data_IF_840663401252
#
_entry.id   IF_840663401252
#
_cell.length_a   1.000
_cell.length_b   1.000
_cell.length_c   1.000
_cell.angle_alpha   90.00
_cell.angle_beta   90.00
_cell.angle_gamma   90.00
#
_symmetry.space_group_name_H-M   'P 1'
#
loop_
_entity.id
_entity.type
_entity.pdbx_description
1 polymer ?
#
# COMPACT_ATOMS: atom_id res chain seq x y z
N UNK A 1 37.26 11.47 2.29
CA UNK A 1 36.17 10.54 2.16
C UNK A 1 35.60 10.54 0.43
N UNK A 2 35.93 9.80 -0.12
CA UNK A 2 35.10 9.51 -1.39
C UNK A 2 33.60 8.87 -1.35
N UNK A 3 32.92 9.17 -1.54
CA UNK A 3 31.29 8.28 -1.56
C UNK A 3 31.27 7.00 -3.09
N UNK A 4 31.90 6.15 -3.00
CA UNK A 4 31.44 5.25 -3.74
C UNK A 4 30.39 4.71 -3.28
N UNK A 5 28.58 4.83 -3.73
CA UNK A 5 28.45 4.13 -5.03
C UNK A 5 27.03 4.43 -5.26
N UNK A 6 25.96 4.42 -6.59
CA UNK A 6 27.20 3.65 -7.93
C UNK A 6 25.88 4.11 -8.94
N UNK A 7 26.73 4.58 -10.07
CA UNK A 7 25.66 4.33 -11.29
C UNK A 7 25.87 3.48 -11.99
N UNK A 8 25.07 2.87 -11.84
CA UNK A 8 24.69 1.38 -12.45
C UNK A 8 23.27 1.55 -13.51
N UNK A 9 23.21 1.94 -14.92
CA UNK A 9 23.03 2.47 -16.25
C UNK A 9 23.82 2.81 -17.11
N UNK A 10 23.44 1.52 -18.01
CA UNK A 10 24.24 1.90 -19.47
C UNK A 10 23.56 2.81 -20.33
N UNK A 11 24.31 3.32 -21.15
CA UNK A 11 24.02 4.70 -21.84
C UNK A 11 22.91 4.16 -22.86
N UNK A 12 22.30 3.29 -23.43
CA UNK A 12 21.25 2.77 -23.70
C UNK A 12 19.88 2.53 -23.19
N UNK A 13 19.82 2.61 -22.03
CA UNK A 13 19.49 2.62 -21.00
C UNK A 13 18.55 4.11 -20.24
N UNK A 14 19.28 4.97 -20.26
CA UNK A 14 18.76 6.69 -20.23
C UNK A 14 18.21 7.40 -21.56
N UNK A 15 18.18 6.41 -22.67
CA UNK A 15 17.27 7.12 -24.10
C UNK A 15 16.61 6.95 -23.77
N UNK A 16 15.39 5.65 -22.82
CA UNK A 16 14.16 5.21 -22.81
C UNK A 16 13.83 6.04 -21.24
N UNK A 17 14.73 6.84 -20.71
CA UNK A 17 14.29 7.31 -18.96
C UNK A 17 13.64 8.92 -19.87
N UNK A 18 12.79 8.77 -19.45
CA UNK A 18 12.05 10.62 -19.37
C UNK A 18 12.27 10.64 -17.73
N UNK A 19 13.37 11.51 -17.14
CA UNK A 19 12.93 12.15 -15.96
C UNK A 19 11.95 13.13 -15.51
N UNK A 20 10.67 12.58 -14.85
CA UNK A 20 9.77 13.63 -14.66
C UNK A 20 10.22 14.48 -13.26
N UNK A 21 11.06 15.57 -13.73
CA UNK A 21 11.56 15.79 -11.88
C UNK A 21 10.95 17.06 -11.52
N UNK A 22 9.60 17.38 -12.12
CA UNK A 22 8.85 18.27 -11.44
C UNK A 22 8.22 17.63 -10.30
N UNK A 23 9.07 18.02 -9.21
CA UNK A 23 8.39 17.86 -7.61
C UNK A 23 7.62 19.06 -7.51
N UNK A 24 6.39 18.89 -8.29
CA UNK A 24 5.50 19.79 -7.58
C UNK A 24 5.05 18.77 -6.16
N UNK A 25 4.75 19.43 -5.31
CA UNK A 25 4.51 18.97 -3.92
C UNK A 25 3.10 19.17 -4.53
N UNK A 26 2.50 17.38 -4.57
CA UNK A 26 1.13 17.54 -5.14
C UNK A 26 0.32 16.91 -3.73
N UNK A 27 0.02 18.98 -3.21
CA UNK A 27 -0.16 18.82 -1.78
C UNK A 27 -2.55 17.97 -2.41
N UNK A 28 -2.41 17.64 -3.07
CA UNK A 28 -3.63 16.55 -3.19
C UNK A 28 -3.75 15.58 -2.40
N UNK A 29 -4.86 16.10 -1.45
CA UNK A 29 -5.53 14.74 -0.51
C UNK A 29 -5.69 13.26 -1.99
N UNK A 30 -5.13 12.57 -1.67
CA UNK A 30 -5.62 11.56 -2.34
C UNK A 30 -7.34 11.25 -2.10
N UNK A 31 -7.85 11.20 -3.03
CA UNK A 31 -9.52 10.66 -3.29
C UNK A 31 -9.63 9.52 -3.20
N UNK A 32 -10.26 9.36 -1.81
CA UNK A 32 -10.53 7.68 -1.65
C UNK A 32 -11.77 7.50 -1.91
N UNK A 33 -12.23 6.72 -2.21
CA UNK A 33 -13.33 5.53 -2.30
C UNK A 33 -14.26 5.53 -1.36
N UNK A 34 -15.54 6.43 -1.58
CA UNK A 34 -16.87 6.87 -0.43
C UNK A 34 -17.04 5.54 0.24
N UNK A 35 -16.98 4.16 -0.57
CA UNK A 35 -17.95 3.45 -0.48
C UNK A 35 -17.25 1.95 1.02
N UNK A 36 -15.85 2.09 0.60
CA UNK A 36 -15.03 1.35 1.52
C UNK A 36 -14.28 2.12 2.18
N UNK A 37 -13.32 1.61 3.16
CA UNK A 37 -12.31 1.51 3.44
C UNK A 37 -11.21 0.41 4.70
N UNK A 38 -10.31 0.97 4.16
CA UNK A 38 -9.47 -0.21 4.77
C UNK A 38 -8.75 0.19 6.35
N UNK A 39 -8.77 -1.03 7.20
CA UNK A 39 -8.07 -1.09 8.73
C UNK A 39 -6.84 -1.47 8.78
N UNK A 40 -5.68 -1.25 8.95
CA UNK A 40 -4.59 -2.37 9.01
C UNK A 40 -3.81 -2.07 10.62
N UNK A 41 -3.99 -3.44 10.85
CA UNK A 41 -3.64 -4.02 12.14
C UNK A 41 -2.29 -4.67 12.40
N UNK A 42 -1.12 -4.64 12.80
CA UNK A 42 -0.36 -5.30 13.18
C UNK A 42 -0.29 -6.56 14.33
N UNK A 43 0.73 -7.30 14.17
CA UNK A 43 0.90 -8.38 15.50
C UNK A 43 2.60 -8.74 15.32
N UNK A 44 3.34 -8.17 15.95
CA UNK A 44 4.59 -7.95 16.24
C UNK A 44 5.15 -9.33 16.46
N UNK A 45 4.19 -9.84 17.35
CA UNK A 45 4.78 -11.14 17.75
C UNK A 45 5.11 -12.15 17.17
N UNK A 46 3.40 -12.27 16.37
CA UNK A 46 3.46 -13.48 15.07
C UNK A 46 4.37 -13.11 13.78
N UNK A 47 4.63 -11.76 13.50
CA UNK A 47 5.19 -11.43 12.67
C UNK A 47 4.23 -11.09 11.38
N UNK A 48 2.79 -10.86 11.92
CA UNK A 48 1.31 -10.66 10.58
C UNK A 48 0.50 -9.58 10.57
N UNK A 49 0.46 -8.89 9.62
CA UNK A 49 -0.37 -7.98 9.14
C UNK A 49 -2.01 -8.41 8.75
N UNK A 50 -2.74 -7.67 9.37
CA UNK A 50 -4.14 -8.18 9.23
C UNK A 50 -4.57 -6.57 8.54
N UNK A 51 -5.77 -6.75 7.76
CA UNK A 51 -6.10 -5.92 6.12
C UNK A 51 -7.61 -6.29 6.21
N UNK A 52 -8.30 -5.20 6.74
CA UNK A 52 -10.03 -5.44 6.97
C UNK A 52 -10.84 -4.26 5.84
N UNK A 53 -11.02 -4.96 5.07
CA UNK A 53 -12.23 -4.14 4.13
C UNK A 53 -13.29 -4.20 4.69
N UNK A 54 -14.04 -2.35 5.08
CA UNK A 54 -15.28 -2.16 5.21
C UNK A 54 -15.87 -2.08 4.23
N UNK A 55 -16.82 -2.58 3.78
CA UNK A 55 -17.42 -2.09 2.49
C UNK A 55 -19.36 -1.54 3.16
N UNK A 56 -19.96 -0.49 2.59
CA UNK A 56 -21.14 -0.55 2.51
C UNK A 56 -21.77 -1.08 1.59
N UNK A 57 -23.25 -2.18 1.58
CA UNK A 57 -23.96 -2.15 0.55
C UNK A 57 -25.00 -0.90 0.02
N UNK A 58 -25.73 -1.41 -0.96
CA UNK A 58 -26.94 -0.41 -1.13
C UNK A 58 -28.12 -0.13 -0.01
N UNK A 59 -27.78 -0.73 0.83
CA UNK A 59 -28.70 -1.32 2.04
C UNK A 59 -28.46 -1.01 3.26
N UNK A 60 -27.05 -0.07 3.23
CA UNK A 60 -26.76 0.61 4.42
C UNK A 60 -25.77 -0.85 5.51
N UNK A 61 -26.24 -1.92 5.11
CA UNK A 61 -25.35 -3.05 5.95
C UNK A 61 -24.37 -2.95 5.55
N UNK A 62 -22.97 -3.04 6.78
CA UNK A 62 -21.55 -3.29 6.30
C UNK A 62 -21.55 -4.83 6.82
N UNK A 63 -20.81 -5.35 5.93
CA UNK A 63 -19.90 -6.43 6.13
C UNK A 63 -18.00 -6.05 5.66
N UNK A 64 -17.20 -6.90 6.39
CA UNK A 64 -15.93 -6.91 6.26
C UNK A 64 -15.14 -8.08 5.75
N UNK A 65 -14.24 -7.65 4.80
CA UNK A 65 -13.35 -9.04 5.08
C UNK A 65 -12.06 -8.60 5.13
N UNK A 66 -11.60 -10.05 5.87
CA UNK A 66 -10.39 -9.81 6.57
C UNK A 66 -9.16 -10.31 6.01
N UNK A 67 -8.41 -9.75 5.62
CA UNK A 67 -6.78 -10.24 5.06
C UNK A 67 -5.61 -10.74 5.79
N UNK A 68 -5.02 -11.94 5.49
CA UNK A 68 -4.20 -12.23 6.83
C UNK A 68 -2.60 -12.42 5.74
N UNK A 69 -1.62 -11.75 6.25
CA UNK A 69 -0.04 -12.10 5.30
C UNK A 69 0.98 -11.32 6.30
N UNK A 70 2.22 -11.61 5.90
CA UNK A 70 3.36 -11.34 6.48
C UNK A 70 4.34 -10.12 6.04
N UNK A 71 3.97 -10.18 4.51
CA UNK A 71 4.21 -8.98 3.31
C UNK A 71 3.18 -8.21 2.76
N UNK A 72 3.72 -6.84 2.02
CA UNK A 72 2.84 -6.29 1.85
C UNK A 72 2.55 -6.61 0.50
N UNK A 73 3.93 -7.10 -0.11
CA UNK A 73 3.80 -8.19 -1.56
C UNK A 73 2.69 -9.00 -1.35
N UNK A 74 2.17 -9.76 -0.80
CA UNK A 74 2.07 -11.12 -0.44
C UNK A 74 0.17 -10.43 -0.06
N UNK A 75 -0.07 -9.24 0.57
CA UNK A 75 -1.26 -8.77 1.21
C UNK A 75 -2.08 -7.96 0.01
N UNK A 76 -0.94 -7.16 -0.96
CA UNK A 76 -1.39 -6.36 -2.07
C UNK A 76 -1.81 -7.51 -3.08
N UNK A 77 -1.41 -8.71 -3.73
CA UNK A 77 -1.91 -9.65 -4.20
C UNK A 77 -2.93 -10.35 -3.75
N UNK A 78 -3.30 -10.43 -2.89
CA UNK A 78 -4.69 -11.18 -2.41
C UNK A 78 -6.04 -9.83 -1.95
N UNK A 79 -5.32 -9.17 -1.81
CA UNK A 79 -6.52 -8.23 -2.42
C UNK A 79 -7.03 -7.70 -3.43
N UNK A 80 -5.89 -7.38 -4.14
CA UNK A 80 -6.16 -6.80 -5.81
C UNK A 80 -6.66 -7.94 -6.59
N UNK A 81 -6.11 -8.90 -6.22
CA UNK A 81 -6.30 -9.78 -7.67
C UNK A 81 -7.05 -11.37 -7.61
N UNK A 82 -7.44 -11.24 -5.70
CA UNK A 82 -8.32 -12.66 -5.81
C UNK A 82 -10.00 -12.62 -6.21
N UNK A 83 -10.01 -11.62 -6.68
CA UNK A 83 -11.42 -10.91 -6.78
C UNK A 83 -12.53 -10.88 -5.73
N UNK A 84 -12.17 -11.08 -4.23
CA UNK A 84 -13.02 -11.33 -3.38
C UNK A 84 -13.53 -10.33 -2.67
N UNK A 85 -12.80 -8.63 -3.32
CA UNK A 85 -13.31 -7.37 -3.32
C UNK A 85 -14.49 -7.29 -4.33
N UNK A 86 -15.57 -7.50 -3.34
CA UNK A 86 -16.79 -6.81 -3.75
C UNK A 86 -17.03 -5.26 -4.37
N UNK A 87 -15.75 -4.63 -4.81
CA UNK A 87 -15.60 -3.19 -4.69
C UNK A 87 -14.55 -2.80 -5.85
N UNK A 88 -14.47 -2.26 -6.58
CA UNK A 88 -13.24 -2.00 -7.36
C UNK A 88 -12.79 -0.46 -6.47
N UNK A 89 -11.40 -0.87 -6.38
CA UNK A 89 -10.57 -0.01 -5.91
C UNK A 89 -9.73 0.84 -6.81
N UNK A 90 -9.87 2.33 -6.39
CA UNK A 90 -9.77 3.06 -7.18
C UNK A 90 -7.87 3.04 -7.23
N UNK A 91 -7.47 3.93 -8.41
CA UNK A 91 -5.61 3.68 -8.56
C UNK A 91 -5.14 4.61 -7.00
N UNK A 92 -5.30 5.55 -6.91
CA UNK A 92 -5.12 6.87 -5.65
C UNK A 92 -5.37 5.40 -4.29
N UNK A 93 -6.48 4.89 -4.62
CA UNK A 93 -6.95 3.84 -2.73
C UNK A 93 -5.45 2.73 -3.12
N UNK A 94 -5.46 2.48 -4.23
CA UNK A 94 -4.50 1.32 -4.33
C UNK A 94 -2.74 1.22 -3.92
N UNK A 95 -2.58 3.06 -4.05
CA UNK A 95 -1.37 3.64 -4.07
C UNK A 95 -1.37 3.92 -2.10
N UNK A 96 -2.28 4.62 -1.87
CA UNK A 96 -2.85 4.98 -0.30
C UNK A 96 -2.30 3.18 0.08
N UNK A 97 -3.30 2.28 -0.13
CA UNK A 97 -3.05 0.68 0.56
C UNK A 97 -1.85 -0.23 0.30
N UNK A 98 -0.72 0.11 -0.81
CA UNK A 98 0.27 -0.20 -0.46
C UNK A 98 1.41 0.70 0.12
N UNK A 99 1.45 1.86 0.55
CA UNK A 99 2.13 2.41 1.09
C UNK A 99 1.73 2.00 2.70
N UNK A 100 1.07 2.21 3.28
CA UNK A 100 0.30 1.54 4.46
C UNK A 100 0.71 -0.02 4.99
N UNK A 101 0.36 -1.04 3.88
CA UNK A 101 0.84 -2.28 3.80
C UNK A 101 2.45 -2.09 4.00
N UNK A 102 3.19 -1.48 3.31
CA UNK A 102 4.61 -1.48 3.02
C UNK A 102 5.57 -0.50 4.58
N UNK A 103 4.71 0.20 5.24
CA UNK A 103 4.97 0.71 6.36
C UNK A 103 4.34 0.01 7.63
N UNK A 104 3.30 -0.86 7.66
CA UNK A 104 3.29 -1.74 8.26
C UNK A 104 3.90 -2.95 8.38
N UNK A 105 4.43 -3.65 7.23
CA UNK A 105 5.20 -4.49 6.95
C UNK A 105 6.92 -3.83 7.78
N UNK A 106 7.05 -2.87 7.04
CA UNK A 106 9.13 -2.35 8.11
C UNK A 106 8.38 -2.31 9.60
N UNK A 107 7.42 -1.52 10.16
CA UNK A 107 6.88 -1.68 11.40
C UNK A 107 7.64 -3.37 11.98
N UNK A 108 7.06 -3.96 11.76
CA UNK A 108 7.25 -5.12 12.27
C UNK A 108 8.25 -5.49 12.10
N UNK A 109 9.14 -5.69 10.85
CA UNK A 109 10.97 -6.07 10.72
C UNK A 109 11.26 -5.24 12.06
N UNK A 110 11.03 -3.93 12.21
CA UNK A 110 11.87 -2.61 13.01
C UNK A 110 11.55 -2.75 14.56
N UNK A 111 10.23 -4.10 14.53
CA UNK A 111 9.76 -4.01 16.00
C UNK A 111 9.12 -2.57 16.59
N UNK A 112 8.65 -1.85 15.72
CA UNK A 112 7.96 -0.63 16.21
C UNK A 112 6.76 -0.43 15.94
N UNK A 113 5.85 0.40 16.60
CA UNK A 113 4.76 0.67 16.95
C UNK A 113 4.02 1.09 15.00
N UNK A 114 3.33 0.12 14.42
CA UNK A 114 2.23 0.42 13.56
C UNK A 114 1.57 1.80 13.78
N UNK A 115 1.25 2.51 13.05
CA UNK A 115 0.10 3.97 12.85
C UNK A 115 -0.24 3.98 11.89
N UNK A 116 -1.62 4.17 11.86
CA UNK A 116 -2.06 4.24 9.95
C UNK A 116 -2.14 5.86 10.03
N UNK A 117 -1.76 6.50 8.62
CA UNK A 117 -1.90 8.06 8.20
C UNK A 117 -3.83 8.30 8.62
#
# INVERSE_FOLDING_TARGET
MQKLTGNILLGHQKKYLIHIDEFNYFNGSLKLDKISYFIITTNNTDKYIFVEQFCYNSDGHIYSILFKGQTAKHLSHIILHLNQLNIIVSIDHALYLGRELMKSELTIILDQQYIQD
#
